data_IF_668987807480
#
_entry.id   IF_668987807480
#
_cell.length_a   1.000
_cell.length_b   1.000
_cell.length_c   1.000
_cell.angle_alpha   90.00
_cell.angle_beta   90.00
_cell.angle_gamma   90.00
#
_symmetry.space_group_name_H-M   'P 1'
#
loop_
_entity.id
_entity.type
_entity.pdbx_description
1 polymer ?
#
# COMPACT_ATOMS: atom_id res chain seq x y z
N UNK A 1 11.81 54.14 -50.10
CA UNK A 1 13.03 55.26 -50.44
C UNK A 1 13.54 54.73 -48.85
N UNK A 2 14.91 54.45 -48.95
CA UNK A 2 15.66 55.00 -47.74
C UNK A 2 15.28 54.15 -45.96
N UNK A 3 16.24 53.62 -45.37
CA UNK A 3 17.83 53.13 -45.42
C UNK A 3 17.70 52.39 -44.37
N UNK A 4 18.60 51.34 -44.24
CA UNK A 4 19.07 50.70 -43.22
C UNK A 4 19.20 50.65 -41.40
N UNK A 5 19.29 49.47 -41.03
CA UNK A 5 20.43 49.09 -40.62
C UNK A 5 21.17 49.06 -39.45
N UNK A 6 21.18 48.20 -38.04
CA UNK A 6 21.67 48.13 -37.41
C UNK A 6 21.77 46.99 -36.60
N UNK A 7 22.96 45.96 -36.96
CA UNK A 7 23.26 44.97 -36.12
C UNK A 7 23.53 44.67 -34.86
N UNK A 8 22.53 43.86 -34.22
CA UNK A 8 23.49 43.92 -32.60
C UNK A 8 23.30 42.71 -32.41
N UNK A 9 24.83 41.87 -32.04
CA UNK A 9 25.04 40.61 -31.61
C UNK A 9 24.64 40.86 -30.12
N UNK A 10 23.99 40.29 -29.19
CA UNK A 10 24.05 40.02 -27.97
C UNK A 10 23.92 38.87 -27.54
N UNK A 11 25.50 38.12 -27.20
CA UNK A 11 25.74 36.77 -26.91
C UNK A 11 25.60 37.20 -25.29
N UNK A 12 24.32 37.28 -24.77
CA UNK A 12 24.49 36.54 -23.02
C UNK A 12 23.75 35.11 -22.49
N UNK A 13 24.89 34.35 -22.34
CA UNK A 13 24.69 33.79 -21.28
C UNK A 13 23.64 33.18 -20.56
N UNK A 14 23.46 31.87 -21.32
CA UNK A 14 22.36 31.25 -20.67
C UNK A 14 23.01 30.84 -19.09
N UNK A 15 22.63 31.50 -17.94
CA UNK A 15 22.80 31.14 -16.95
C UNK A 15 21.63 29.80 -16.60
N UNK A 16 21.86 28.63 -16.27
CA UNK A 16 21.71 27.65 -15.51
C UNK A 16 21.38 27.97 -14.09
N UNK A 17 20.07 28.30 -13.90
CA UNK A 17 19.23 28.95 -12.42
C UNK A 17 18.76 27.27 -12.14
N UNK A 18 19.58 26.86 -10.64
CA UNK A 18 19.15 26.06 -9.94
C UNK A 18 18.01 26.01 -9.48
N UNK A 19 17.26 24.73 -9.45
CA UNK A 19 15.78 24.47 -8.40
C UNK A 19 16.29 24.49 -7.16
N UNK A 20 16.03 25.90 -6.69
CA UNK A 20 15.36 25.96 -4.98
C UNK A 20 14.05 25.14 -4.87
N UNK A 21 14.12 23.90 -4.26
CA UNK A 21 12.44 23.45 -3.86
C UNK A 21 12.25 24.34 -2.48
N UNK A 22 11.27 24.70 -2.46
CA UNK A 22 11.11 24.56 -0.69
C UNK A 22 10.94 23.52 0.02
N UNK A 23 11.71 23.73 1.66
CA UNK A 23 11.49 22.78 2.34
C UNK A 23 9.93 22.18 2.59
N UNK A 24 9.78 21.24 2.41
CA UNK A 24 8.76 20.09 3.44
C UNK A 24 9.12 18.71 3.76
N UNK A 25 8.91 18.98 5.16
CA UNK A 25 9.78 17.67 5.79
C UNK A 25 9.32 16.45 5.43
N UNK A 26 9.77 15.51 4.96
CA UNK A 26 8.73 14.14 5.00
C UNK A 26 10.10 13.44 6.30
N UNK A 27 9.19 12.32 6.88
CA UNK A 27 10.00 11.62 7.90
C UNK A 27 10.61 11.07 7.59
N UNK A 28 12.43 10.53 8.14
CA UNK A 28 13.00 9.63 7.13
C UNK A 28 12.95 8.07 7.33
N UNK A 29 12.88 7.38 6.21
CA UNK A 29 13.75 6.06 6.57
C UNK A 29 15.13 5.94 6.58
N UNK A 30 15.40 5.37 7.31
CA UNK A 30 16.86 5.22 7.89
C UNK A 30 17.13 3.75 7.06
N UNK A 31 17.67 3.59 5.97
CA UNK A 31 17.92 2.47 5.54
C UNK A 31 19.79 2.52 6.40
N UNK A 32 19.56 1.51 6.89
CA UNK A 32 20.81 0.62 7.27
C UNK A 32 21.26 -0.92 6.58
N UNK A 33 22.03 -0.85 5.88
CA UNK A 33 22.52 -2.30 5.17
C UNK A 33 23.18 -3.01 5.94
N UNK A 34 22.49 -4.01 6.53
CA UNK A 34 23.02 -5.30 7.21
C UNK A 34 22.90 -6.28 6.26
N UNK A 35 23.14 -6.75 4.86
CA UNK A 35 22.95 -8.19 4.30
C UNK A 35 23.50 -9.28 5.35
N UNK A 36 22.26 -9.87 5.59
CA UNK A 36 22.98 -11.21 6.69
C UNK A 36 22.01 -12.27 5.98
N UNK A 37 22.24 -13.53 5.17
CA UNK A 37 22.04 -14.48 4.74
C UNK A 37 21.08 -15.41 6.26
N UNK A 38 20.08 -15.48 5.89
CA UNK A 38 18.74 -16.65 6.80
C UNK A 38 20.23 -17.73 6.92
N UNK A 39 20.88 -18.23 8.10
CA UNK A 39 21.38 -18.98 8.81
C UNK A 39 20.30 -19.99 9.20
N UNK A 40 19.83 -21.14 8.77
CA UNK A 40 19.14 -22.47 9.67
C UNK A 40 20.52 -22.98 10.55
N UNK A 41 20.51 -22.61 11.60
CA UNK A 41 21.08 -23.69 12.50
C UNK A 41 20.14 -25.19 13.16
N UNK A 42 20.44 -26.08 12.59
CA UNK A 42 19.72 -27.31 12.98
C UNK A 42 20.74 -27.59 14.14
N UNK A 43 20.28 -27.45 15.43
CA UNK A 43 21.26 -28.66 16.42
C UNK A 43 20.09 -29.10 17.30
N UNK A 44 20.52 -30.66 17.13
CA UNK A 44 19.80 -31.10 17.71
C UNK A 44 20.79 -31.85 18.82
N UNK A 45 20.58 -32.40 20.28
CA UNK A 45 21.01 -33.84 20.83
C UNK A 45 20.27 -32.78 22.14
N UNK A 46 19.34 -33.59 23.26
CA UNK A 46 18.85 -34.63 24.53
C UNK A 46 19.35 -33.89 25.69
N UNK A 47 17.95 -33.81 26.54
CA UNK A 47 17.75 -34.53 27.82
C UNK A 47 18.33 -33.08 29.09
N UNK A 48 17.01 -33.26 29.83
CA UNK A 48 15.53 -33.87 30.48
C UNK A 48 15.20 -33.06 31.13
N UNK A 49 13.70 -33.48 31.46
CA UNK A 49 12.65 -32.93 32.16
C UNK A 49 12.56 -31.28 32.75
N UNK A 50 11.03 -31.15 32.73
CA UNK A 50 9.96 -31.37 33.28
C UNK A 50 8.69 -30.73 32.83
N UNK A 51 7.82 -31.44 32.73
CA UNK A 51 6.42 -31.54 32.74
C UNK A 51 5.92 -29.83 32.86
N UNK A 52 4.87 -29.48 31.94
CA UNK A 52 3.72 -28.53 31.83
C UNK A 52 3.07 -28.82 30.51
N UNK A 53 2.66 -29.84 30.40
CA UNK A 53 1.55 -30.17 29.58
C UNK A 53 0.16 -28.61 29.51
N UNK A 54 0.27 -28.14 28.62
CA UNK A 54 -0.59 -27.28 28.31
C UNK A 54 -1.31 -27.90 27.19
N UNK A 55 -2.43 -28.82 27.44
CA UNK A 55 -2.51 -29.54 26.27
C UNK A 55 -4.20 -28.28 26.06
N UNK A 56 -4.36 -27.35 25.57
CA UNK A 56 -5.33 -26.62 24.94
C UNK A 56 -5.54 -26.81 23.63
N UNK A 57 -6.43 -28.07 23.41
CA UNK A 57 -7.04 -28.23 22.69
C UNK A 57 -7.92 -26.95 23.00
N UNK A 58 -8.26 -25.97 21.97
CA UNK A 58 -8.91 -24.50 21.77
C UNK A 58 -10.05 -24.75 20.36
N UNK A 59 -11.48 -25.19 20.82
CA UNK A 59 -12.46 -24.42 20.33
C UNK A 59 -12.25 -23.25 19.43
N UNK A 60 -12.95 -22.98 18.12
CA UNK A 60 -12.74 -22.05 17.24
C UNK A 60 -12.33 -20.69 17.96
N UNK A 61 -11.52 -20.34 17.39
CA UNK A 61 -10.25 -19.52 18.51
C UNK A 61 -10.80 -17.87 17.93
N UNK A 62 -11.29 -17.38 18.74
CA UNK A 62 -11.85 -16.10 18.22
C UNK A 62 -10.22 -15.28 18.12
N UNK A 63 -10.60 -14.77 16.32
CA UNK A 63 -9.09 -14.19 16.03
C UNK A 63 -9.13 -13.09 17.15
N UNK A 64 -8.11 -12.31 17.03
CA UNK A 64 -7.80 -11.08 17.85
C UNK A 64 -7.95 -9.68 16.46
N UNK A 65 -8.41 -8.49 16.53
CA UNK A 65 -8.64 -7.45 16.35
C UNK A 65 -7.56 -7.34 15.48
N UNK A 66 -6.13 -7.39 16.18
CA UNK A 66 -5.02 -7.38 15.19
C UNK A 66 -4.43 -8.35 14.12
N UNK A 67 -5.09 -9.51 14.14
CA UNK A 67 -4.86 -10.43 13.53
C UNK A 67 -5.97 -10.35 12.46
N UNK A 68 -6.89 -9.97 12.73
CA UNK A 68 -8.30 -9.70 11.69
C UNK A 68 -7.43 -8.06 10.84
N UNK A 69 -6.76 -6.92 11.38
CA UNK A 69 -6.26 -6.05 10.64
C UNK A 69 -5.45 -6.39 9.61
N UNK A 70 -4.33 -7.52 9.84
CA UNK A 70 -3.09 -8.06 9.42
C UNK A 70 -3.38 -8.56 8.47
N UNK A 71 -4.27 -9.70 8.35
CA UNK A 71 -4.80 -10.37 7.37
C UNK A 71 -5.51 -10.06 6.16
N UNK A 72 -6.67 -8.76 6.94
CA UNK A 72 -6.89 -7.86 5.57
C UNK A 72 -6.23 -7.42 4.89
N UNK A 73 -5.28 -6.68 5.82
CA UNK A 73 -3.98 -5.65 5.07
C UNK A 73 -2.98 -6.47 4.19
N UNK A 74 -2.56 -7.69 4.52
CA UNK A 74 -2.14 -8.15 3.64
C UNK A 74 -2.82 -8.98 2.21
N UNK A 75 -4.11 -9.03 2.21
CA UNK A 75 -4.99 -8.95 1.02
C UNK A 75 -4.92 -7.90 0.41
N UNK A 76 -5.46 -6.89 1.14
CA UNK A 76 -5.11 -5.88 0.03
C UNK A 76 -3.94 -5.17 -0.18
N UNK A 77 -2.80 -5.84 0.25
CA UNK A 77 -1.26 -5.47 -0.85
C UNK A 77 -1.42 -6.75 -1.76
N UNK A 78 -1.66 -7.53 -1.56
CA UNK A 78 -2.03 -9.27 -2.51
C UNK A 78 -2.86 -8.62 -3.79
N UNK A 79 -4.40 -7.70 -3.20
CA UNK A 79 -4.69 -7.41 -4.34
C UNK A 79 -4.22 -6.59 -5.74
N UNK A 80 -3.80 -5.47 -4.78
CA UNK A 80 -2.74 -4.47 -5.71
C UNK A 80 -1.56 -4.56 -6.32
N UNK A 81 -0.82 -5.97 -6.19
CA UNK A 81 0.10 -6.25 -6.88
C UNK A 81 -0.54 -7.26 -8.05
N UNK A 82 -1.91 -8.04 -7.88
CA UNK A 82 -2.66 -8.39 -9.12
C UNK A 82 -3.33 -7.41 -10.22
N UNK A 83 -3.37 -6.06 -9.22
CA UNK A 83 -4.48 -5.20 -9.86
C UNK A 83 -3.62 -4.53 -10.86
N UNK A 84 -1.90 -4.50 -10.38
CA UNK A 84 -0.65 -3.83 -11.30
C UNK A 84 0.00 -4.82 -12.21
N UNK A 85 0.19 -6.07 -12.18
CA UNK A 85 0.47 -7.28 -12.60
C UNK A 85 0.16 -6.99 -14.19
N UNK A 86 0.62 -6.54 -15.44
CA UNK A 86 0.47 -6.81 -16.88
C UNK A 86 -0.09 -8.12 -17.04
N UNK A 87 -0.18 -9.21 -16.82
CA UNK A 87 -0.44 -10.51 -16.69
C UNK A 87 -1.51 -11.12 -16.39
N UNK A 88 -2.23 -9.52 -15.35
CA UNK A 88 -3.63 -9.94 -14.54
C UNK A 88 -4.32 -10.02 -15.84
N UNK A 89 -5.67 -10.78 -15.82
CA UNK A 89 -7.03 -11.10 -16.66
C UNK A 89 -7.57 -9.62 -16.48
N UNK A 90 -7.79 -9.40 -17.38
CA UNK A 90 -9.48 -8.12 -17.19
C UNK A 90 -10.65 -8.41 -16.68
N UNK A 91 -10.74 -9.72 -16.20
CA UNK A 91 -11.76 -10.34 -15.69
C UNK A 91 -11.37 -10.39 -14.48
N UNK A 92 -10.24 -10.63 -13.81
CA UNK A 92 -9.69 -10.80 -12.66
C UNK A 92 -9.48 -9.30 -11.98
N UNK A 93 -8.97 -8.04 -12.73
CA UNK A 93 -9.13 -6.77 -12.25
C UNK A 93 -10.44 -6.17 -12.29
N UNK A 94 -10.94 -6.69 -12.93
CA UNK A 94 -12.62 -5.98 -12.87
C UNK A 94 -12.90 -6.82 -11.44
N UNK A 95 -13.11 -8.04 -11.22
CA UNK A 95 -13.31 -8.85 -9.86
C UNK A 95 -13.16 -7.84 -8.79
N UNK A 96 -11.58 -7.81 -8.85
CA UNK A 96 -11.01 -7.11 -7.67
C UNK A 96 -11.48 -5.97 -6.78
N UNK A 97 -10.61 -5.21 -8.16
CA UNK A 97 -11.71 -3.50 -7.79
C UNK A 97 -13.15 -3.25 -8.01
N UNK A 98 -14.17 -4.22 -8.18
CA UNK A 98 -15.57 -3.75 -8.36
C UNK A 98 -15.84 -4.81 -6.79
N UNK A 99 -15.28 -5.94 -6.76
CA UNK A 99 -15.91 -6.88 -5.24
C UNK A 99 -14.94 -7.14 -4.46
N UNK A 100 -14.03 -7.95 -4.94
CA UNK A 100 -13.54 -8.21 -3.63
C UNK A 100 -12.81 -7.05 -2.53
N UNK A 101 -11.91 -6.07 -3.24
CA UNK A 101 -11.53 -5.05 -2.74
C UNK A 101 -11.90 -3.80 -1.80
N UNK A 102 -13.38 -3.71 -2.77
CA UNK A 102 -14.08 -3.37 -1.57
C UNK A 102 -15.07 -3.72 -0.23
N UNK A 103 -15.06 -5.02 -0.88
CA UNK A 103 -15.37 -5.98 0.49
C UNK A 103 -14.81 -6.08 1.62
N UNK A 104 -13.12 -6.66 1.31
CA UNK A 104 -12.90 -7.31 2.42
C UNK A 104 -12.12 -5.45 3.06
N UNK A 105 -12.18 -4.29 2.36
CA UNK A 105 -11.96 -3.03 3.15
C UNK A 105 -13.02 -2.73 3.87
N UNK A 106 -14.44 -2.68 3.68
CA UNK A 106 -15.35 -2.44 4.27
C UNK A 106 -15.60 -3.59 5.49
N UNK A 107 -15.70 -4.51 5.26
CA UNK A 107 -16.48 -5.90 6.28
C UNK A 107 -15.07 -5.81 6.98
N UNK A 108 -13.58 -5.99 6.44
CA UNK A 108 -12.88 -6.47 7.50
C UNK A 108 -11.32 -5.46 8.18
N UNK A 109 -11.06 -4.76 7.20
CA UNK A 109 -10.11 -3.73 7.27
C UNK A 109 -10.00 -2.72 8.22
N UNK A 110 -11.46 -2.07 7.67
CA UNK A 110 -11.99 -0.64 8.61
C UNK A 110 -12.37 -0.84 9.73
N UNK A 111 -13.25 -2.21 10.31
CA UNK A 111 -13.86 -2.49 11.24
C UNK A 111 -12.60 -2.63 12.51
N UNK A 112 -11.67 -3.90 12.17
CA UNK A 112 -10.54 -3.80 13.16
C UNK A 112 -9.63 -2.56 12.90
N UNK A 113 -9.47 -1.88 12.17
CA UNK A 113 -8.73 -0.63 12.37
C UNK A 113 -9.31 0.34 13.27
N UNK A 114 -10.91 0.58 13.35
CA UNK A 114 -11.14 1.37 14.21
C UNK A 114 -11.44 0.88 15.46
N UNK A 115 -11.64 -0.30 15.93
CA UNK A 115 -10.82 -1.17 16.90
C UNK A 115 -9.48 -0.21 17.88
N UNK A 116 -8.39 -0.40 16.92
CA UNK A 116 -7.05 -0.73 17.01
C UNK A 116 -6.75 0.94 17.13
N UNK A 117 -7.50 1.91 16.67
CA UNK A 117 -7.02 3.51 16.52
C UNK A 117 -8.50 4.34 16.82
N UNK A 118 -9.55 4.00 17.84
CA UNK A 118 -10.53 4.79 17.70
C UNK A 118 -10.44 6.23 17.46
N UNK A 119 -9.44 6.95 18.19
CA UNK A 119 -9.22 8.32 18.11
C UNK A 119 -9.14 8.78 16.96
N UNK A 120 -8.28 7.75 16.04
CA UNK A 120 -7.07 8.52 14.75
C UNK A 120 -7.83 7.80 13.74
N UNK A 121 -9.07 7.12 13.60
CA UNK A 121 -9.36 6.84 12.54
C UNK A 121 -10.92 7.30 12.33
N UNK A 122 -11.44 8.15 11.13
CA UNK A 122 -12.44 8.23 10.21
C UNK A 122 -13.24 7.19 9.40
N UNK A 123 -13.84 6.52 9.61
CA UNK A 123 -14.15 5.45 8.77
C UNK A 123 -15.18 6.50 7.71
N UNK A 124 -15.38 7.46 7.58
CA UNK A 124 -15.51 8.49 6.21
C UNK A 124 -14.29 8.50 5.42
N UNK A 125 -13.95 8.93 6.05
CA UNK A 125 -11.91 9.09 5.37
C UNK A 125 -11.55 8.22 4.76
N UNK A 126 -11.68 6.62 5.34
CA UNK A 126 -11.27 5.67 4.67
C UNK A 126 -12.12 5.13 3.81
N UNK A 127 -13.25 5.17 3.27
CA UNK A 127 -13.98 4.94 2.50
C UNK A 127 -13.72 5.64 1.07
N UNK A 128 -13.47 7.32 1.39
CA UNK A 128 -13.19 7.77 0.46
C UNK A 128 -11.99 7.76 0.22
N UNK A 129 -10.72 7.60 0.53
CA UNK A 129 -9.56 7.08 0.30
C UNK A 129 -9.85 5.92 -0.60
N UNK A 130 -10.34 4.93 -0.18
CA UNK A 130 -10.47 3.58 -0.85
C UNK A 130 -10.80 4.07 -2.21
N UNK A 131 -12.55 4.59 -2.29
CA UNK A 131 -12.79 4.68 -3.40
C UNK A 131 -11.79 6.08 -4.40
N UNK A 132 -11.74 6.75 -4.16
CA UNK A 132 -10.26 7.53 -4.88
C UNK A 132 -9.47 6.61 -5.32
N UNK A 133 -8.51 5.85 -4.58
CA UNK A 133 -7.40 4.83 -5.39
C UNK A 133 -8.20 3.84 -6.10
N UNK A 134 -9.34 3.30 -6.03
CA UNK A 134 -10.34 2.55 -7.03
C UNK A 134 -10.62 3.17 -7.86
N UNK A 135 -11.45 4.19 -7.81
CA UNK A 135 -11.61 5.08 -9.02
C UNK A 135 -10.52 5.34 -10.14
N UNK A 136 -8.90 5.48 -9.56
CA UNK A 136 -8.20 5.32 -10.59
C UNK A 136 -7.90 4.31 -11.15
N UNK A 137 -7.55 3.42 -11.04
CA UNK A 137 -7.53 2.04 -11.24
C UNK A 137 -9.22 1.46 -12.15
N UNK A 138 -10.28 2.16 -11.78
CA UNK A 138 -11.24 1.91 -12.99
C UNK A 138 -10.92 2.55 -13.84
N UNK A 139 -10.44 3.92 -14.16
CA UNK A 139 -9.96 4.65 -15.45
C UNK A 139 -8.89 3.69 -15.79
N UNK A 140 -7.76 3.37 -15.51
CA UNK A 140 -6.23 2.86 -16.04
C UNK A 140 -6.45 1.78 -16.91
N UNK A 141 -7.82 1.19 -16.22
CA UNK A 141 -7.98 0.02 -17.07
C UNK A 141 -9.57 -0.15 -18.15
N UNK A 142 -9.98 0.90 -17.84
CA UNK A 142 -11.54 1.11 -18.53
C UNK A 142 -12.34 -0.29 -17.80
N UNK A 143 -12.13 0.11 -16.26
CA UNK A 143 -13.45 -1.05 -15.64
C UNK A 143 -14.40 -0.26 -15.65
N UNK A 144 -15.92 -0.76 -15.72
CA UNK A 144 -16.88 0.01 -15.30
C UNK A 144 -17.74 -1.08 -14.09
N UNK A 145 -17.80 -0.79 -13.06
CA UNK A 145 -18.92 -1.22 -11.92
C UNK A 145 -20.38 -1.57 -12.49
N UNK A 146 -20.67 -2.51 -12.30
CA UNK A 146 -22.45 -2.19 -11.96
C UNK A 146 -22.43 -1.69 -10.51
N UNK A 147 -23.50 -0.81 -10.68
CA UNK A 147 -24.46 -0.30 -9.27
C UNK A 147 -24.95 -1.29 -8.72
N UNK A 148 -24.38 -2.19 -7.97
CA UNK A 148 -25.43 -2.91 -7.29
C UNK A 148 -26.48 -2.39 -6.87
N UNK A 149 -28.26 -2.51 -6.95
CA UNK A 149 -29.30 -1.89 -6.39
C UNK A 149 -29.15 -2.31 -5.37
#
# INVERSE_FOLDING_TARGET
MKKQNILSLFALSIILSACQKPDEQQPQQQNTSASTAYHSTVETINGVATQAADNKQTTPSTISNQQQFNQADQKISAFMDQIEDSNTSQNLRHQIICQDYPNLYTQQYIPALLKLSPKNTDQKSLLEQMNFILNDYKQRYNIKCSSVK
#
